data_IF_005495824644
#
_entry.id   IF_005495824644
#
_cell.length_a   1.000
_cell.length_b   1.000
_cell.length_c   1.000
_cell.angle_alpha   90.00
_cell.angle_beta   90.00
_cell.angle_gamma   90.00
#
_symmetry.space_group_name_H-M   'P 1'
#
loop_
_entity.id
_entity.type
_entity.pdbx_description
1 polymer ?
#
# COMPACT_ATOMS: atom_id res chain seq x y z
N UNK A 1 -3.59 20.67 -1.09
CA UNK A 1 -2.58 20.30 -1.67
C UNK A 1 -1.00 20.79 -1.22
N UNK A 2 -0.17 19.80 -1.10
CA UNK A 2 1.07 20.27 -1.04
C UNK A 2 2.23 19.90 -1.84
N UNK A 3 3.29 20.91 -1.97
CA UNK A 3 4.04 20.49 -4.01
C UNK A 3 4.79 19.24 -3.64
N UNK A 4 5.17 18.97 -2.27
CA UNK A 4 5.21 16.98 -2.60
C UNK A 4 4.13 16.30 -3.01
N UNK A 5 3.14 16.51 -2.74
CA UNK A 5 1.78 15.68 -2.78
C UNK A 5 1.64 15.19 -3.96
N UNK A 6 1.43 16.99 -4.63
CA UNK A 6 1.34 17.00 -6.12
C UNK A 6 2.09 17.02 -7.49
N UNK A 7 3.48 16.66 -6.82
CA UNK A 7 4.70 16.16 -7.51
C UNK A 7 4.53 14.65 -7.42
N UNK A 8 4.17 13.48 -6.25
CA UNK A 8 4.12 12.23 -6.37
C UNK A 8 2.58 12.01 -7.23
N UNK A 9 1.88 13.01 -7.47
CA UNK A 9 0.66 12.76 -8.62
C UNK A 9 1.39 12.69 -9.91
N UNK A 10 1.81 13.91 -10.26
CA UNK A 10 2.22 13.65 -11.40
C UNK A 10 3.49 12.76 -11.62
N UNK A 11 4.38 12.22 -11.17
CA UNK A 11 5.49 11.44 -11.39
C UNK A 11 4.91 10.26 -11.48
N UNK A 12 3.63 9.59 -10.80
CA UNK A 12 3.24 8.38 -10.75
C UNK A 12 1.90 8.29 -11.67
N UNK A 13 1.54 9.37 -12.16
CA UNK A 13 0.53 9.72 -13.50
C UNK A 13 1.42 9.24 -14.58
N UNK A 14 2.94 9.59 -14.58
CA UNK A 14 3.49 9.82 -15.47
C UNK A 14 4.29 8.39 -15.89
N UNK A 15 4.23 7.73 -14.78
CA UNK A 15 4.88 6.49 -14.86
C UNK A 15 3.65 5.30 -15.36
N UNK A 16 2.42 5.65 -15.12
CA UNK A 16 1.02 4.73 -15.32
C UNK A 16 0.75 5.28 -16.95
N UNK A 17 1.09 6.53 -17.39
CA UNK A 17 1.00 6.46 -18.90
C UNK A 17 2.40 5.97 -19.65
N UNK A 18 3.39 6.21 -19.42
CA UNK A 18 4.84 5.50 -20.04
C UNK A 18 4.41 3.88 -19.99
N UNK A 19 3.52 3.03 -19.04
CA UNK A 19 3.85 2.01 -19.58
C UNK A 19 2.15 1.84 -19.70
N UNK A 20 1.64 2.83 -20.32
CA UNK A 20 0.14 2.52 -21.50
C UNK A 20 -1.09 2.63 -20.78
N UNK A 21 -1.15 3.27 -19.46
CA UNK A 21 -2.43 2.82 -18.92
C UNK A 21 -2.65 4.41 -18.40
N UNK A 22 -4.28 4.77 -18.78
CA UNK A 22 -4.65 6.28 -18.42
C UNK A 22 -5.12 6.36 -17.19
N UNK A 23 -4.37 7.58 -16.83
CA UNK A 23 -4.36 7.88 -15.49
C UNK A 23 -5.01 9.11 -15.21
N UNK A 24 -6.18 8.89 -14.61
CA UNK A 24 -6.53 10.75 -13.92
C UNK A 24 -6.55 10.61 -12.41
N UNK A 25 -6.49 11.94 -12.77
CA UNK A 25 -5.41 12.41 -11.33
C UNK A 25 -6.72 13.18 -10.47
N UNK A 26 -6.97 13.41 -9.34
CA UNK A 26 -7.97 13.92 -8.51
C UNK A 26 -9.52 13.30 -8.69
N UNK A 27 -9.88 12.07 -9.18
CA UNK A 27 -11.15 11.66 -10.25
C UNK A 27 -12.02 11.66 -8.65
N UNK A 28 -13.23 12.20 -9.44
CA UNK A 28 -13.90 12.85 -8.84
C UNK A 28 -14.74 12.36 -7.94
N UNK A 29 -15.46 10.89 -8.70
CA UNK A 29 -16.32 10.04 -8.49
C UNK A 29 -15.83 8.98 -7.49
N UNK A 30 -14.42 8.43 -7.13
CA UNK A 30 -13.76 7.75 -6.42
C UNK A 30 -13.08 8.28 -5.18
N UNK A 31 -12.75 9.66 -5.77
CA UNK A 31 -11.69 10.82 -4.66
C UNK A 31 -10.27 10.39 -4.74
N UNK A 32 -10.04 9.65 -5.54
CA UNK A 32 -9.11 8.63 -5.84
C UNK A 32 -8.08 9.87 -5.93
N UNK A 33 -6.44 9.78 -5.55
CA UNK A 33 -5.12 11.06 -5.71
C UNK A 33 -5.45 10.55 -7.22
N UNK A 34 -4.75 9.25 -7.40
CA UNK A 34 -4.88 9.07 -8.77
C UNK A 34 -6.32 7.97 -9.47
N UNK A 35 -6.61 8.05 -10.44
CA UNK A 35 -7.16 6.54 -10.89
C UNK A 35 -6.34 6.38 -12.05
N UNK A 36 -6.43 4.92 -12.01
CA UNK A 36 -5.62 4.35 -13.34
C UNK A 36 -6.69 3.10 -13.68
N UNK A 37 -7.13 3.63 -14.85
CA UNK A 37 -7.40 2.52 -16.01
C UNK A 37 -7.29 1.59 -16.63
N UNK A 38 -7.32 0.26 -15.36
CA UNK A 38 -6.67 -1.30 -15.40
C UNK A 38 -7.53 -1.70 -15.47
N UNK A 39 -7.92 -3.47 -15.57
CA UNK A 39 -8.81 -3.96 -15.10
C UNK A 39 -8.50 -4.72 -13.83
N UNK A 40 -9.24 -4.65 -12.69
CA UNK A 40 -9.75 -4.09 -12.26
C UNK A 40 -9.21 -2.25 -12.37
N UNK A 41 -9.79 -1.12 -12.44
CA UNK A 41 -9.27 0.04 -11.94
C UNK A 41 -8.99 -0.05 -10.79
N UNK A 42 -7.55 1.22 -10.92
CA UNK A 42 -6.68 1.29 -9.74
C UNK A 42 -6.96 2.71 -8.83
N UNK A 43 -7.15 2.83 -7.68
CA UNK A 43 -6.92 3.79 -7.35
C UNK A 43 -5.89 3.73 -6.39
N UNK A 44 -4.89 4.87 -6.43
CA UNK A 44 -3.62 5.08 -6.19
C UNK A 44 -3.77 6.20 -5.61
N UNK A 45 -3.48 5.97 -3.97
CA UNK A 45 -3.68 7.51 -2.61
C UNK A 45 -2.27 7.37 -2.21
N UNK A 46 -1.47 8.67 -2.22
CA UNK A 46 -0.76 9.55 -2.02
C UNK A 46 -0.59 9.80 -0.59
N UNK A 47 -0.82 9.27 0.56
CA UNK A 47 -0.90 8.93 1.88
C UNK A 47 -0.41 9.99 2.92
N UNK A 48 0.27 11.20 3.08
CA UNK A 48 1.60 11.86 3.93
C UNK A 48 1.13 12.41 5.34
N UNK A 49 -0.13 11.93 5.92
CA UNK A 49 -1.10 11.94 7.22
C UNK A 49 -2.05 11.13 7.53
N UNK A 50 -2.12 11.46 8.70
CA UNK A 50 -2.78 9.98 9.82
C UNK A 50 -4.37 10.17 8.64
N UNK A 51 -4.75 9.05 8.11
CA UNK A 51 -6.41 8.92 7.81
C UNK A 51 -7.26 7.65 8.17
N UNK A 52 -8.53 7.79 8.02
CA UNK A 52 -8.89 6.24 8.00
C UNK A 52 -9.43 5.55 7.27
N UNK A 53 -7.97 4.71 6.78
CA UNK A 53 -7.60 3.71 5.67
C UNK A 53 -8.38 2.71 5.03
N UNK A 54 -9.05 2.29 6.19
CA UNK A 54 -10.04 0.91 5.97
C UNK A 54 -11.14 1.86 5.43
N UNK A 55 -11.91 3.02 5.67
CA UNK A 55 -13.40 3.72 5.14
C UNK A 55 -13.01 3.89 3.94
N UNK A 56 -11.65 4.11 3.49
CA UNK A 56 -11.38 5.25 2.28
C UNK A 56 -10.91 3.65 1.25
N UNK A 57 -10.32 2.57 1.77
CA UNK A 57 -10.36 1.49 1.16
C UNK A 57 -11.14 0.86 0.97
N UNK A 58 -12.43 0.55 1.65
CA UNK A 58 -13.49 0.03 1.62
C UNK A 58 -14.68 1.14 0.32
N UNK A 59 -14.70 2.04 0.55
CA UNK A 59 -14.81 3.24 -0.19
C UNK A 59 -14.56 2.59 -1.66
N UNK A 60 -13.99 2.48 -1.90
CA UNK A 60 -12.94 2.46 -3.35
C UNK A 60 -12.98 0.86 -4.36
N UNK A 61 -13.02 0.03 -3.24
CA UNK A 61 -13.68 -1.47 -3.66
C UNK A 61 -14.98 -1.42 -4.12
N UNK A 62 -15.86 -0.69 -3.21
CA UNK A 62 -17.21 -1.09 -3.57
C UNK A 62 -17.79 -0.37 -5.34
N UNK A 63 -16.58 1.00 -5.72
CA UNK A 63 -16.52 1.17 -6.90
C UNK A 63 -16.28 0.37 -7.56
N UNK A 64 -15.78 -0.76 -7.37
CA UNK A 64 -15.03 -1.97 -8.36
C UNK A 64 -13.79 -2.01 -8.48
N UNK A 65 -12.87 -1.24 -7.54
CA UNK A 65 -11.67 -0.37 -7.63
C UNK A 65 -10.89 -1.58 -6.79
N UNK A 66 -9.56 -1.67 -6.89
CA UNK A 66 -8.45 -1.63 -6.06
C UNK A 66 -7.35 -0.80 -5.81
N UNK A 67 -6.80 -1.11 -4.74
CA UNK A 67 -6.60 0.33 -3.91
C UNK A 67 -5.25 0.16 -3.50
N UNK A 68 -4.49 1.12 -3.99
CA UNK A 68 -2.86 1.64 -3.66
C UNK A 68 -2.36 2.41 -2.68
N UNK A 69 -2.10 2.26 -1.85
CA UNK A 69 -1.52 3.07 -1.03
C UNK A 69 -0.01 3.19 -0.83
N UNK A 70 0.44 4.67 -1.31
CA UNK A 70 1.81 4.70 -1.62
C UNK A 70 1.78 5.78 -0.50
N UNK A 71 2.78 5.30 0.60
CA UNK A 71 3.15 6.58 1.64
C UNK A 71 4.17 6.98 1.48
N UNK A 72 4.45 8.07 1.68
CA UNK A 72 6.08 8.68 1.24
C UNK A 72 7.10 8.58 2.77
N UNK A 73 7.97 8.37 2.19
CA UNK A 73 9.08 8.68 3.42
C UNK A 73 8.78 9.72 4.54
N UNK A 74 8.56 10.97 3.70
CA UNK A 74 8.55 12.07 5.12
C UNK A 74 7.21 11.70 6.50
N UNK A 75 6.44 10.73 6.03
CA UNK A 75 5.57 10.09 6.89
C UNK A 75 5.50 9.09 7.56
N UNK A 76 7.06 8.68 7.57
CA UNK A 76 7.44 7.67 8.62
C UNK A 76 7.17 7.98 9.99
N UNK A 77 7.09 9.23 11.09
CA UNK A 77 7.15 9.19 12.04
C UNK A 77 5.87 9.25 12.35
N UNK A 78 4.84 8.84 11.47
CA UNK A 78 3.39 8.85 11.86
C UNK A 78 2.90 7.05 12.79
N UNK A 79 2.59 6.62 13.77
CA UNK A 79 2.37 5.18 14.16
C UNK A 79 0.90 5.08 13.64
N UNK A 80 0.49 5.57 13.30
CA UNK A 80 -0.79 5.06 12.54
C UNK A 80 -0.62 4.95 11.07
N UNK A 81 -0.03 5.85 10.48
CA UNK A 81 0.32 5.79 9.04
C UNK A 81 1.72 4.43 8.79
N UNK A 82 2.45 3.72 10.10
CA UNK A 82 2.85 2.63 9.98
C UNK A 82 2.46 1.33 10.37
N UNK A 83 1.47 1.87 10.97
CA UNK A 83 0.17 0.51 10.91
C UNK A 83 -0.37 0.09 10.09
N UNK A 84 -0.76 0.98 8.77
CA UNK A 84 -1.76 1.05 8.11
C UNK A 84 -0.71 0.37 7.03
N UNK A 85 1.08 0.91 6.94
CA UNK A 85 1.76 0.26 5.61
C UNK A 85 1.94 -1.27 5.87
N UNK A 86 1.38 -1.76 6.74
CA UNK A 86 1.31 -3.43 7.40
C UNK A 86 0.14 -4.02 7.07
N UNK A 87 -0.93 -3.05 7.26
CA UNK A 87 -2.24 -3.66 7.33
C UNK A 87 -3.27 -3.17 5.71
N UNK A 88 -2.67 -2.44 5.00
CA UNK A 88 -3.69 -2.32 3.91
C UNK A 88 -2.62 -2.02 2.36
N UNK A 89 -3.32 -2.27 1.75
CA UNK A 89 -2.73 -2.45 0.35
C UNK A 89 -1.52 -1.09 -0.29
N UNK A 90 -0.55 -1.15 0.79
CA UNK A 90 0.18 -0.02 0.94
C UNK A 90 1.78 -0.75 0.74
N UNK A 91 2.30 0.54 0.13
CA UNK A 91 3.48 0.88 -0.15
C UNK A 91 4.56 1.62 0.59
N UNK A 92 6.12 1.50 0.88
CA UNK A 92 6.81 3.16 0.77
C UNK A 92 7.08 3.56 -0.10
N UNK A 93 6.80 4.95 -0.51
CA UNK A 93 7.34 5.38 -1.65
C UNK A 93 9.04 6.42 -1.50
N UNK A 94 9.86 6.17 -2.31
CA UNK A 94 11.04 7.27 -1.78
C UNK A 94 11.45 7.31 -2.97
N UNK A 95 12.29 8.58 -2.90
CA UNK A 95 12.77 9.41 -3.89
C UNK A 95 14.73 9.07 -3.75
N UNK A 96 15.20 8.81 -4.19
CA UNK A 96 16.67 8.51 -3.67
C UNK A 96 17.45 9.31 -5.13
N UNK A 97 18.57 10.02 -5.14
CA UNK A 97 19.35 10.39 -5.97
C UNK A 97 19.91 9.38 -7.04
N UNK A 98 19.88 9.44 -7.92
CA UNK A 98 20.43 8.27 -9.26
C UNK A 98 21.45 8.15 -9.13
N UNK A 99 22.88 8.66 -8.89
CA UNK A 99 24.44 8.30 -8.80
C UNK A 99 24.53 8.23 -6.93
N UNK A 100 23.67 8.67 -6.24
CA UNK A 100 23.78 8.11 -5.21
C UNK A 100 22.46 7.40 -4.52
N UNK A 101 22.35 5.71 -4.50
CA UNK A 101 20.94 5.56 -3.57
C UNK A 101 21.08 5.45 -2.60
N UNK A 102 21.99 6.19 -1.59
CA UNK A 102 22.00 6.31 0.11
C UNK A 102 21.41 7.70 -0.26
N UNK A 103 21.45 8.62 -0.90
CA UNK A 103 20.90 10.02 -0.85
C UNK A 103 19.38 9.96 -0.95
N UNK A 104 18.32 10.10 -0.05
CA UNK A 104 17.41 10.89 -0.39
C UNK A 104 17.36 12.40 -0.74
N UNK A 105 16.79 12.60 -1.99
CA UNK A 105 16.51 13.97 -2.65
C UNK A 105 15.04 13.83 -2.72
N UNK A 106 14.58 15.61 -2.57
CA UNK A 106 13.43 15.95 -2.72
C UNK A 106 12.86 17.18 -4.29
N UNK A 107 12.74 16.06 -4.89
CA UNK A 107 12.73 16.70 -6.47
C UNK A 107 11.36 17.83 -6.63
N UNK A 108 10.50 18.22 -5.57
CA UNK A 108 9.32 18.74 -5.48
C UNK A 108 9.85 20.09 -4.67
N UNK A 109 11.17 20.41 -4.76
CA UNK A 109 11.48 21.73 -4.11
C UNK A 109 11.92 22.43 -5.25
N UNK A 110 12.39 23.95 -5.37
CA UNK A 110 12.77 24.94 -6.19
C UNK A 110 13.73 24.71 -6.44
N UNK A 111 15.04 24.02 -5.69
CA UNK A 111 16.32 24.75 -5.58
C UNK A 111 16.99 23.12 -6.38
N UNK A 112 15.99 21.71 -6.34
CA UNK A 112 16.56 20.72 -7.14
C UNK A 112 16.65 20.88 -8.52
N UNK A 113 17.70 19.98 -9.03
CA UNK A 113 17.97 20.15 -10.25
C UNK A 113 18.60 18.47 -11.11
N UNK A 114 18.66 17.87 -9.70
CA UNK A 114 19.25 16.62 -9.82
C UNK A 114 18.84 15.44 -10.83
N UNK A 115 19.14 14.11 -11.20
CA UNK A 115 18.55 12.98 -11.30
C UNK A 115 18.13 11.91 -10.16
N UNK A 116 16.96 11.40 -10.34
CA UNK A 116 16.41 10.83 -9.32
C UNK A 116 15.41 9.39 -9.91
N UNK A 117 15.82 8.18 -8.67
CA UNK A 117 15.34 7.08 -9.02
C UNK A 117 14.14 7.41 -8.11
N UNK A 118 12.70 6.76 -8.61
CA UNK A 118 11.68 6.48 -7.62
C UNK A 118 11.42 5.26 -7.34
N UNK A 119 11.21 4.88 -5.72
CA UNK A 119 11.72 3.47 -5.81
C UNK A 119 10.41 3.49 -4.81
N UNK A 120 9.63 2.37 -4.43
CA UNK A 120 8.80 1.48 -3.69
C UNK A 120 8.88 0.68 -3.26
N UNK A 121 8.90 0.18 -1.58
CA UNK A 121 9.56 -0.99 -0.89
C UNK A 121 8.55 -0.87 0.51
N UNK A 122 9.42 -2.00 1.90
CA UNK A 122 8.69 -1.67 3.26
C UNK A 122 7.61 -3.05 2.53
N UNK A 123 6.96 -3.33 1.83
CA UNK A 123 5.86 -4.05 1.81
C UNK A 123 6.09 -4.88 0.38
N UNK A 124 6.59 -4.26 -0.65
CA UNK A 124 7.57 -5.12 -1.68
C UNK A 124 8.06 -6.98 -1.34
N UNK A 125 7.47 -7.88 -1.70
CA UNK A 125 8.01 -9.03 -1.38
C UNK A 125 8.53 -9.66 -2.04
N UNK A 126 9.84 -10.26 -1.70
CA UNK A 126 10.18 -11.81 -2.78
C UNK A 126 10.67 -12.85 -1.71
N UNK A 127 11.00 -13.79 -1.89
CA UNK A 127 11.17 -14.96 -1.55
C UNK A 127 12.64 -15.02 -0.83
N UNK A 128 12.71 -15.25 0.40
CA UNK A 128 13.86 -15.31 1.28
C UNK A 128 14.73 -16.29 0.99
N UNK A 129 16.02 -16.19 1.08
CA UNK A 129 17.30 -17.27 1.11
C UNK A 129 17.35 -18.47 1.74
N UNK A 130 16.58 -19.06 2.74
CA UNK A 130 15.99 -19.96 2.78
C UNK A 130 14.93 -20.65 2.04
N UNK A 131 13.66 -20.17 1.14
CA UNK A 131 12.96 -20.29 0.35
C UNK A 131 11.84 -20.64 1.82
N UNK A 132 11.68 -20.16 2.93
CA UNK A 132 10.43 -20.38 3.15
C UNK A 132 9.64 -19.14 3.74
N UNK A 133 10.44 -18.17 3.97
CA UNK A 133 9.74 -17.14 3.75
C UNK A 133 9.50 -15.82 3.04
N UNK A 134 8.66 -15.56 2.70
CA UNK A 134 8.73 -13.97 1.77
C UNK A 134 9.19 -12.70 2.46
N UNK A 135 9.90 -11.92 2.45
CA UNK A 135 11.00 -10.85 2.46
C UNK A 135 10.72 -9.51 2.01
N UNK A 136 10.67 -8.39 2.42
CA UNK A 136 10.67 -6.98 1.52
C UNK A 136 11.96 -7.29 0.30
N UNK A 137 11.81 -6.26 -0.36
CA UNK A 137 12.70 -6.51 -1.42
C UNK A 137 14.04 -5.55 -1.11
N UNK A 138 13.34 -4.50 -0.26
CA UNK A 138 13.99 -3.18 0.32
C UNK A 138 13.64 -2.11 -0.73
N UNK A 139 14.52 -1.54 -1.78
CA UNK A 139 14.31 -0.48 -2.84
C UNK A 139 13.87 -1.48 -4.24
N UNK A 140 12.65 -0.97 -4.73
CA UNK A 140 12.21 -2.07 -5.42
C UNK A 140 11.59 -0.57 -6.91
N UNK A 141 12.08 -1.34 -8.24
CA UNK A 141 11.93 0.03 -9.10
C UNK A 141 10.49 0.41 -8.97
N UNK A 142 9.63 1.66 -8.79
CA UNK A 142 8.21 2.35 -9.03
C UNK A 142 8.13 2.01 -10.13
N UNK A 143 8.15 2.05 -11.42
CA UNK A 143 8.01 1.67 -12.59
C UNK A 143 7.66 -0.14 -12.84
N UNK A 144 8.83 -0.96 -11.73
CA UNK A 144 8.36 -1.98 -12.38
C UNK A 144 7.36 -2.71 -11.66
N UNK A 145 7.26 -1.67 -10.52
CA UNK A 145 6.06 -2.62 -9.36
C UNK A 145 4.94 -2.04 -9.55
N UNK A 146 4.72 -0.73 -10.59
CA UNK A 146 3.49 -0.59 -11.15
C UNK A 146 2.75 -1.22 -12.19
N UNK A 147 4.07 -1.37 -13.28
CA UNK A 147 3.36 -2.63 -13.99
C UNK A 147 2.89 -3.96 -13.05
N UNK A 148 3.68 -4.48 -12.37
CA UNK A 148 3.08 -5.26 -11.84
C UNK A 148 1.93 -5.59 -11.11
N UNK A 149 1.48 -4.85 -10.61
CA UNK A 149 0.43 -4.20 -9.93
C UNK A 149 -0.99 -3.89 -10.60
N UNK A 150 -0.31 -3.55 -11.97
CA UNK A 150 -1.57 -2.81 -12.77
C UNK A 150 -1.68 -4.29 -13.87
N UNK A 151 -1.10 -5.08 -14.26
CA UNK A 151 -0.95 -6.52 -15.02
C UNK A 151 -1.52 -7.14 -14.30
N UNK A 152 -1.52 -7.11 -12.55
CA UNK A 152 -1.93 -7.76 -12.18
C UNK A 152 -1.43 -9.24 -11.18
N UNK A 153 0.31 -8.92 -12.11
CA UNK A 153 0.98 -10.21 -11.52
C UNK A 153 1.72 -10.12 -10.21
N UNK A 154 1.77 -8.85 -9.54
CA UNK A 154 1.80 -8.51 -8.07
C UNK A 154 -0.30 -8.54 -7.75
N UNK A 155 0.18 -9.21 -6.39
CA UNK A 155 -1.07 -9.06 -5.82
C UNK A 155 -1.19 -8.58 -4.06
N UNK A 156 -1.75 -7.80 -3.52
CA UNK A 156 -1.80 -7.41 -1.78
C UNK A 156 -2.27 -8.59 -1.28
N UNK A 157 -1.53 -9.09 -0.29
CA UNK A 157 -1.74 -9.91 0.15
C UNK A 157 -1.58 -9.40 2.20
N UNK A 158 -3.09 -10.02 2.72
CA UNK A 158 -2.96 -9.90 4.28
C UNK A 158 -4.08 -8.80 4.32
N UNK A 159 -4.07 -8.17 5.45
CA UNK A 159 -3.57 -9.16 6.85
C UNK A 159 -3.44 -10.03 7.34
N UNK A 160 -1.85 -10.32 8.10
CA UNK A 160 -2.44 -11.64 8.63
C UNK A 160 -1.97 -12.89 7.80
N UNK A 161 -1.10 -13.13 6.48
CA UNK A 161 -0.57 -13.66 5.66
C UNK A 161 0.28 -14.93 6.33
N UNK A 162 0.34 -16.20 6.52
CA UNK A 162 1.20 -17.24 6.57
C UNK A 162 2.68 -16.63 6.05
N UNK A 163 3.32 -17.03 6.05
CA UNK A 163 4.91 -17.04 5.64
C UNK A 163 5.06 -15.70 5.08
N UNK A 164 4.35 -14.56 5.36
CA UNK A 164 5.41 -13.12 5.25
C UNK A 164 5.50 -13.00 6.34
N UNK A 165 6.92 -11.88 5.82
CA UNK A 165 7.61 -11.45 7.50
C UNK A 165 6.97 -10.63 8.02
N UNK A 166 6.42 -9.84 7.64
CA UNK A 166 5.05 -8.87 8.45
C UNK A 166 3.19 -9.05 8.01
N UNK A 167 3.33 -10.13 8.46
CA UNK A 167 1.80 -10.52 7.82
C UNK A 167 1.21 -10.63 6.76
N UNK A 168 2.26 -9.26 6.13
CA UNK A 168 1.68 -8.81 4.69
C UNK A 168 2.21 -8.79 3.32
N UNK A 169 1.44 -8.37 2.32
CA UNK A 169 2.74 -7.55 1.34
C UNK A 169 2.04 -7.61 -0.24
N UNK A 170 2.51 -7.00 -0.90
CA UNK A 170 3.04 -7.16 -2.45
C UNK A 170 3.95 -8.05 -2.71
N UNK A 171 3.10 -9.20 -3.48
CA UNK A 171 3.45 -10.38 -3.49
C UNK A 171 3.27 -10.68 -4.79
N UNK A 172 3.99 -11.89 -5.99
CA UNK A 172 3.66 -12.45 -6.82
C UNK A 172 2.69 -13.56 -6.01
N UNK A 173 1.59 -14.39 -6.76
CA UNK A 173 1.11 -15.27 -6.57
C UNK A 173 1.74 -16.72 -6.75
N UNK A 174 2.91 -16.55 -7.86
CA UNK A 174 3.72 -17.56 -7.95
C UNK A 174 4.84 -17.97 -6.95
N UNK A 175 5.38 -16.96 -6.40
CA UNK A 175 6.27 -16.80 -5.11
C UNK A 175 5.64 -17.27 -3.36
N UNK A 176 3.96 -16.81 -3.25
CA UNK A 176 3.75 -17.35 -2.19
C UNK A 176 3.28 -18.84 -2.28
N UNK A 177 2.68 -19.14 -3.72
CA UNK A 177 2.41 -20.73 -3.62
C UNK A 177 3.94 -21.57 -3.84
N UNK A 178 5.03 -20.71 -4.09
CA UNK A 178 6.04 -21.53 -3.67
C UNK A 178 6.87 -22.01 -2.65
N UNK A 179 6.16 -20.71 -1.45
CA UNK A 179 6.49 -20.79 -0.05
C UNK A 179 6.04 -21.82 0.47
N UNK A 180 4.62 -21.64 0.05
CA UNK A 180 3.47 -22.47 0.95
C UNK A 180 3.87 -24.37 0.30
N UNK A 181 4.57 -24.34 -0.98
CA UNK A 181 5.00 -25.60 -0.89
C UNK A 181 5.88 -26.16 0.16
N UNK A 182 7.16 -25.15 -0.13
CA UNK A 182 8.48 -25.77 0.51
C UNK A 182 8.01 -25.58 1.92
N UNK A 183 6.99 -25.12 2.93
CA UNK A 183 6.61 -25.24 4.19
C UNK A 183 5.82 -26.53 4.28
N UNK A 184 5.38 -26.95 3.32
CA UNK A 184 4.42 -28.46 3.41
C UNK A 184 4.86 -29.71 3.02
N UNK A 185 6.39 -29.65 2.15
CA UNK A 185 7.30 -30.30 2.52
C UNK A 185 7.87 -30.77 3.21
N UNK A 186 8.41 -29.50 4.02
CA UNK A 186 9.37 -29.65 4.99
C UNK A 186 8.77 -29.76 6.47
N UNK A 187 7.32 -29.75 6.87
CA UNK A 187 6.19 -30.21 7.62
C UNK A 187 5.92 -32.00 7.55
N UNK A 188 6.47 -32.10 6.30
CA UNK A 188 5.72 -33.79 5.75
C UNK A 188 7.05 -34.70 5.92
N UNK A 189 8.21 -34.35 5.63
CA UNK A 189 9.95 -34.90 6.36
C UNK A 189 9.62 -34.76 7.85
N UNK A 190 9.81 -33.60 8.42
CA UNK A 190 9.86 -33.71 9.77
C UNK A 190 8.73 -35.02 10.41
N UNK A 191 7.28 -35.43 9.84
CA UNK A 191 6.03 -36.49 10.25
C UNK A 191 6.89 -37.79 10.17
N UNK A 192 7.71 -37.61 9.13
CA UNK A 192 8.20 -39.33 8.82
C UNK A 192 9.51 -39.63 9.56
N UNK A 193 10.14 -39.00 10.24
CA UNK A 193 11.02 -39.47 10.98
C UNK A 193 10.72 -39.65 12.51
N UNK A 194 9.60 -39.88 12.89
CA UNK A 194 8.85 -40.48 14.09
C UNK A 194 8.71 -41.91 13.41
N UNK A 195 9.55 -42.95 13.36
CA UNK A 195 9.05 -44.32 13.51
C UNK A 195 9.58 -44.39 14.88
N UNK A 196 8.47 -44.81 15.95
CA UNK A 196 9.40 -45.35 17.45
C UNK A 196 9.75 -46.61 16.97
N UNK A 197 10.74 -47.12 17.33
CA UNK A 197 11.23 -48.46 17.39
C UNK A 197 11.13 -48.41 19.18
N UNK A 198 9.91 -49.03 19.22
CA UNK A 198 9.89 -49.45 20.59
C UNK A 198 9.23 -50.48 20.33
N UNK A 199 10.05 -51.83 20.24
CA UNK A 199 9.92 -53.18 21.12
C UNK A 199 8.64 -53.36 21.31
N UNK A 200 8.74 -54.90 21.04
CA UNK A 200 7.44 -55.40 21.82
C UNK A 200 6.75 -55.54 23.14
N UNK A 201 5.60 -55.35 23.66
CA UNK A 201 5.51 -56.04 24.87
C UNK A 201 3.97 -55.90 25.17
N UNK A 202 3.45 -57.33 24.92
CA UNK A 202 2.13 -57.70 25.21
C UNK A 202 1.37 -57.39 26.31
N UNK A 203 0.24 -56.96 26.62
CA UNK A 203 -0.93 -57.84 27.11
C UNK A 203 -2.16 -56.77 27.41
N UNK A 204 -3.02 -57.90 27.14
CA UNK A 204 -5.01 -57.69 26.79
C UNK A 204 -5.27 -57.11 27.96
N UNK A 205 -6.13 -56.43 27.76
CA UNK A 205 -7.74 -56.31 28.14
C UNK A 205 -8.41 -55.85 28.34
N UNK A 206 -10.34 -56.69 27.65
CA UNK A 206 -11.34 -55.74 28.06
C UNK A 206 -11.38 -54.50 27.99
N UNK A 207 -13.04 -53.79 26.73
CA UNK A 207 -14.14 -54.35 26.99
C UNK A 207 -15.10 -53.71 28.23
N UNK A 208 -15.46 -52.26 27.89
CA UNK A 208 -16.97 -51.98 28.21
C UNK A 208 -17.15 -50.45 27.61
N UNK A 209 -18.88 -50.64 26.60
CA UNK A 209 -19.57 -50.34 26.75
C UNK A 209 -20.39 -49.58 27.62
N UNK A 210 -21.38 -48.61 26.44
CA UNK A 210 -22.53 -47.50 26.87
C UNK A 210 -21.78 -45.92 27.13
N UNK A 211 -22.71 -45.15 26.46
CA UNK A 211 -23.77 -44.80 25.77
C UNK A 211 -24.15 -43.25 25.76
N UNK A 212 -25.32 -43.15 25.33
CA UNK A 212 -26.30 -42.25 24.88
C UNK A 212 -26.13 -40.49 25.19
N UNK A 213 -26.24 -39.81 24.20
CA UNK A 213 -27.55 -38.93 24.22
C UNK A 213 -27.94 -37.64 23.16
N UNK A 214 -28.66 -38.37 22.44
CA UNK A 214 -29.40 -36.97 21.89
C UNK A 214 -29.99 -35.91 22.47
N UNK A 215 -29.60 -34.81 21.88
CA UNK A 215 -30.65 -33.34 21.43
C UNK A 215 -30.39 -32.59 20.47
N UNK A 216 -31.28 -32.63 19.82
CA UNK A 216 -31.70 -31.95 18.88
C UNK A 216 -32.37 -29.88 19.73
N UNK A 217 -31.88 -29.19 18.81
CA UNK A 217 -32.60 -28.04 19.09
C UNK A 217 -32.92 -27.33 17.84
N UNK A 218 -33.83 -27.29 17.14
CA UNK A 218 -34.63 -26.34 16.08
C UNK A 218 -35.00 -25.03 16.41
N UNK A 219 -35.01 -23.89 16.73
CA UNK A 219 -36.26 -22.51 16.06
C UNK A 219 -35.48 -21.88 15.62
N UNK A 220 -36.20 -21.95 14.48
CA UNK A 220 -36.99 -20.61 14.33
C UNK A 220 -36.38 -19.13 13.63
N UNK A 221 -36.34 -19.36 12.13
CA UNK A 221 -37.03 -18.41 11.16
C UNK A 221 -37.61 -17.07 11.73
N UNK A 222 -37.14 -15.38 11.73
CA UNK A 222 -38.54 -14.85 11.57
C UNK A 222 -37.86 -13.55 10.78
N UNK A 223 -38.54 -13.28 9.60
CA UNK A 223 -38.67 -12.20 8.69
C UNK A 223 -40.28 -11.92 8.82
N UNK A 224 -40.83 -10.95 8.41
CA UNK A 224 -40.48 -9.72 7.81
C UNK A 224 -41.00 -8.66 8.26
N UNK A 225 -40.50 -7.34 7.32
CA UNK A 225 -41.60 -6.58 6.96
C UNK A 225 -41.07 -5.52 5.96
N UNK A 226 -42.04 -5.00 4.84
CA UNK A 226 -41.46 -4.14 3.35
C UNK A 226 -42.06 -3.05 3.39
N UNK A 227 -41.89 -2.07 3.11
CA UNK A 227 -41.89 -0.93 2.37
C UNK A 227 -42.85 0.67 2.97
N UNK A 228 -42.85 1.58 3.07
CA UNK A 228 -42.66 2.17 1.48
C UNK A 228 -42.14 3.19 1.04
N UNK A 229 -41.33 3.52 -0.23
CA UNK A 229 -41.73 4.67 -0.97
C UNK A 229 -41.99 6.61 -0.68
N UNK A 230 -41.74 7.03 -1.28
CA UNK A 230 -41.96 8.65 -1.27
C UNK A 230 -40.76 9.13 -2.41
N UNK A 231 -40.96 9.28 -3.74
CA UNK A 231 -41.37 10.62 -4.78
C UNK A 231 -40.58 11.67 -4.15
N UNK A 232 -39.47 12.41 -5.31
CA UNK A 232 -40.42 13.17 -6.13
C UNK A 232 -39.93 14.45 -6.20
N UNK A 233 -38.76 14.78 -6.51
CA UNK A 233 -38.83 16.50 -6.61
C UNK A 233 -37.68 17.25 -7.21
N UNK A 234 -37.48 17.00 -8.53
CA UNK A 234 -36.70 18.56 -9.19
C UNK A 234 -38.15 19.02 -9.69
N UNK A 235 -37.67 19.84 -10.49
CA UNK A 235 -36.69 20.57 -10.71
C UNK A 235 -35.78 22.44 -10.20
N UNK A 236 -35.06 23.18 -10.71
CA UNK A 236 -35.34 24.12 -11.83
C UNK A 236 -33.82 24.63 -11.93
N UNK A 237 -33.84 24.96 -13.56
CA UNK A 237 -32.98 25.63 -14.15
C UNK A 237 -32.32 27.27 -13.90
N UNK A 238 -31.49 27.18 -14.47
CA UNK A 238 -30.89 29.01 -14.73
C UNK A 238 -30.42 30.16 -13.32
N UNK A 239 -28.85 30.34 -14.00
CA UNK A 239 -28.34 31.39 -14.32
C UNK A 239 -27.16 31.81 -14.16
N UNK A 240 -27.15 31.91 -15.74
CA UNK A 240 -25.45 32.64 -16.35
C UNK A 240 -25.12 33.60 -15.22
N UNK A 241 -24.02 34.08 -15.53
CA UNK A 241 -23.34 35.60 -16.02
C UNK A 241 -21.63 35.01 -15.81
N UNK A 242 -21.03 35.40 -16.50
CA UNK A 242 -20.10 35.89 -17.07
C UNK A 242 -19.37 37.12 -16.48
N UNK A 243 -18.32 37.33 -15.48
CA UNK A 243 -17.63 38.50 -15.50
C UNK A 243 -16.32 38.22 -15.99
N UNK A 244 -15.62 39.27 -17.01
CA UNK A 244 -14.24 39.38 -17.48
C UNK A 244 -13.18 40.01 -16.57
N UNK A 245 -11.97 39.19 -16.72
CA UNK A 245 -10.46 39.36 -16.38
C UNK A 245 -10.44 41.13 -17.07
N UNK A 246 -9.49 42.34 -16.94
CA UNK A 246 -8.76 41.95 -17.74
C UNK A 246 -7.34 42.63 -16.85
N UNK A 247 -6.23 42.96 -17.43
CA UNK A 247 -4.49 42.38 -17.54
C UNK A 247 -3.23 42.65 -17.18
N UNK A 248 -2.47 42.29 -17.66
CA UNK A 248 -1.25 42.31 -17.87
C UNK A 248 -0.61 43.47 -16.87
N UNK A 249 0.71 43.36 -16.24
CA UNK A 249 2.30 42.97 -17.05
C UNK A 249 3.31 43.25 -16.11
N UNK A 250 4.53 43.47 -16.80
CA UNK A 250 5.50 42.45 -15.33
C UNK A 250 6.67 43.61 -14.80
N UNK A 251 7.32 43.47 -13.75
CA UNK A 251 8.54 44.23 -13.40
C UNK A 251 9.90 43.19 -12.94
N UNK A 252 10.63 42.77 -13.66
CA UNK A 252 12.19 42.12 -13.41
C UNK A 252 12.59 42.82 -12.67
N UNK A 253 12.97 42.51 -11.46
CA UNK A 253 14.61 42.73 -10.47
C UNK A 253 15.37 41.58 -10.56
N UNK A 254 15.91 41.59 -11.47
CA UNK A 254 17.62 41.12 -10.77
C UNK A 254 18.54 41.49 -9.48
N UNK A 255 18.62 40.84 -8.77
CA UNK A 255 20.57 40.75 -8.80
C UNK A 255 20.72 40.23 -7.11
N UNK A 256 22.01 39.62 -7.17
CA UNK A 256 22.53 39.05 -6.29
C UNK A 256 22.75 38.60 -4.91
N UNK A 257 22.81 37.50 -5.20
CA UNK A 257 23.13 36.89 -3.80
C UNK A 257 25.03 36.86 -3.97
N UNK A 258 25.62 37.76 -2.26
CA UNK A 258 26.51 36.63 -2.30
C UNK A 258 26.56 36.36 -0.47
N UNK A 259 27.34 35.17 -0.52
CA UNK A 259 28.02 34.61 0.58
C UNK A 259 27.17 34.03 1.83
N UNK A 260 27.08 32.33 1.81
CA UNK A 260 27.96 31.24 2.85
C UNK A 260 28.53 31.92 3.58
N UNK A 261 28.24 32.22 5.16
CA UNK A 261 29.52 31.93 5.94
C UNK A 261 28.57 32.13 7.41
N UNK A 262 28.27 31.58 8.01
CA UNK A 262 27.74 32.00 9.62
C UNK A 262 27.19 30.65 10.43
N UNK A 263 27.00 29.47 9.73
CA UNK A 263 26.66 28.23 11.20
C UNK A 263 27.85 28.01 11.66
N UNK A 264 28.62 27.15 11.06
CA UNK A 264 29.83 26.59 11.74
C UNK A 264 30.90 27.60 13.04
N UNK A 265 30.11 28.95 13.02
CA UNK A 265 31.08 29.89 14.21
C UNK A 265 30.06 29.66 15.33
N UNK A 266 28.77 29.26 15.32
CA UNK A 266 28.01 29.00 16.24
C UNK A 266 27.64 27.95 17.36
N UNK A 267 28.31 26.74 16.70
CA UNK A 267 28.94 25.48 17.43
C UNK A 267 29.77 25.28 17.88
N UNK A 268 31.12 26.09 17.95
CA UNK A 268 32.74 26.15 18.94
C UNK A 268 32.21 26.59 20.20
N UNK A 269 31.23 27.96 20.26
CA UNK A 269 31.19 28.16 21.88
C UNK A 269 30.38 27.59 22.70
N UNK A 270 29.70 26.37 22.44
CA UNK A 270 28.73 25.32 22.90
C UNK A 270 29.18 24.60 23.76
N UNK A 271 30.91 23.89 23.47
CA UNK A 271 31.65 23.19 24.33
C UNK A 271 33.37 23.48 25.39
N UNK A 272 33.00 25.04 25.40
CA UNK A 272 33.72 25.37 26.20
C UNK A 272 33.10 25.92 27.49
N UNK A 273 32.43 26.24 27.97
CA UNK A 273 32.04 27.01 29.30
C UNK A 273 31.22 25.74 30.23
#
# INVERSE_FOLDING_TARGET
MTAEHLWFQNAISGLCAELGYEAIQEDYESRADILVQSSPPVAVEIQRVSTDFNKRTLTRQNLGMNVLWLIPETAKNSRSINHALFNQPAARIRVFNKNDRTTEVKPWLPDYSGSYDLLIGATVMKIGSDGQLLVSTGNYSARQFLREVLSGERKWFGPNEKYFKFGSGWARPEDVEQVRANNRESVSSHAQIRVPNDTENVVSDSLDTDGSTLRSLETEISTPKSCPTTESGSPELLSTSQSQLPPNNPQDTSMDNPAKAGWFKRLINWFTS
#
